data_IF_191782079726
#
_entry.id   IF_191782079726
#
_cell.length_a   1.000
_cell.length_b   1.000
_cell.length_c   1.000
_cell.angle_alpha   90.00
_cell.angle_beta   90.00
_cell.angle_gamma   90.00
#
_symmetry.space_group_name_H-M   'P 1'
#
loop_
_entity.id
_entity.type
_entity.pdbx_description
1 polymer ?
#
# COMPACT_ATOMS: atom_id res chain seq x y z
N UNK A 1 -6.79 2.21 5.36
CA UNK A 1 -5.99 2.31 4.14
C UNK A 1 -6.17 0.93 3.04
N UNK A 2 -7.17 -0.07 3.11
CA UNK A 2 -7.49 -0.57 2.02
C UNK A 2 -8.29 -0.06 1.07
N UNK A 3 -9.72 0.54 0.98
CA UNK A 3 -10.07 1.34 0.40
C UNK A 3 -9.22 2.49 -0.04
N UNK A 4 -8.37 3.26 0.55
CA UNK A 4 -7.45 4.23 0.35
C UNK A 4 -6.36 3.45 -1.25
N UNK A 5 -6.09 2.38 -0.58
CA UNK A 5 -4.94 1.83 -1.93
C UNK A 5 -5.77 1.84 -3.23
N UNK A 6 -6.89 1.45 -3.08
CA UNK A 6 -7.40 0.44 -4.15
C UNK A 6 -8.09 2.48 -4.75
N UNK A 7 -8.09 3.25 -3.96
CA UNK A 7 -8.76 4.70 -4.74
C UNK A 7 -7.92 5.21 -5.65
N UNK A 8 -6.02 4.83 -5.17
CA UNK A 8 -5.01 5.55 -5.76
C UNK A 8 -4.37 4.43 -7.04
N UNK A 9 -4.69 3.27 -7.10
CA UNK A 9 -4.52 2.35 -8.29
C UNK A 9 -6.05 1.92 -8.96
N UNK A 10 -6.84 2.79 -8.59
CA UNK A 10 -8.45 2.14 -9.40
C UNK A 10 -8.53 0.70 -10.01
N UNK A 11 -8.98 0.64 -10.75
CA UNK A 11 -9.40 -0.94 -11.26
C UNK A 11 -7.86 -2.03 -12.25
N UNK A 12 -6.70 -1.17 -11.53
CA UNK A 12 -5.91 -1.42 -12.47
C UNK A 12 -4.80 -2.12 -10.80
N UNK A 13 -5.50 -2.36 -10.02
CA UNK A 13 -5.16 -2.86 -8.77
C UNK A 13 -5.92 -4.08 -8.20
N UNK A 14 -5.75 -5.14 -7.67
CA UNK A 14 -6.03 -5.75 -6.56
C UNK A 14 -5.52 -5.50 -5.08
N UNK A 15 -6.70 -5.63 -3.81
CA UNK A 15 -6.14 -5.23 -2.69
C UNK A 15 -6.67 -6.41 -2.12
N UNK A 16 -5.51 -7.51 -1.28
CA UNK A 16 -6.35 -8.62 -0.40
C UNK A 16 -6.08 -7.53 0.86
N UNK A 17 -7.10 -7.76 1.92
CA UNK A 17 -6.82 -7.93 3.33
C UNK A 17 -6.95 -9.32 4.19
N UNK A 18 -5.41 -9.40 4.58
CA UNK A 18 -5.49 -10.47 5.33
C UNK A 18 -5.11 -10.17 6.58
N UNK A 19 -6.69 -10.88 7.28
CA UNK A 19 -6.45 -10.85 8.78
C UNK A 19 -4.72 -11.37 9.44
N UNK A 20 -4.57 -10.84 10.47
CA UNK A 20 -3.04 -11.20 11.49
C UNK A 20 -3.28 -10.95 12.61
N UNK A 21 -2.33 -11.92 13.51
CA UNK A 21 -2.54 -11.73 15.29
C UNK A 21 -1.62 -10.95 15.41
N UNK A 22 -1.53 -10.19 16.79
CA UNK A 22 -0.73 -9.53 17.62
C UNK A 22 -0.76 -7.54 17.41
N UNK A 23 -2.37 -7.71 16.40
CA UNK A 23 -2.51 -6.16 16.15
C UNK A 23 -1.72 -6.03 14.60
N UNK A 24 -0.99 -7.09 14.10
CA UNK A 24 -0.27 -6.62 12.82
C UNK A 24 -0.68 -5.69 12.17
N UNK A 25 0.34 -4.74 11.65
CA UNK A 25 -0.08 -3.94 10.80
C UNK A 25 1.72 -3.81 9.21
N UNK A 26 0.88 -4.63 8.41
CA UNK A 26 2.28 -4.67 6.74
C UNK A 26 1.47 -4.36 5.94
N UNK A 27 1.71 -3.64 5.11
CA UNK A 27 1.93 -3.07 3.69
C UNK A 27 2.76 -3.87 2.54
N UNK A 28 2.14 -4.84 1.98
CA UNK A 28 2.96 -5.07 0.42
C UNK A 28 1.97 -5.01 -0.68
N UNK A 29 3.42 -4.21 -1.74
CA UNK A 29 2.64 -3.94 -2.97
C UNK A 29 3.60 -4.78 -3.89
N UNK A 30 3.20 -5.70 -4.54
CA UNK A 30 3.55 -6.67 -5.24
C UNK A 30 5.15 -7.63 -4.43
N UNK A 31 4.19 -7.74 -3.42
CA UNK A 31 5.79 -8.54 -2.29
C UNK A 31 5.95 -7.99 -1.96
N UNK A 32 6.53 -6.87 -2.18
CA UNK A 32 7.72 -5.56 -1.45
C UNK A 32 7.16 -4.96 -0.37
N UNK A 33 7.51 -5.11 0.66
CA UNK A 33 7.07 -4.75 2.23
C UNK A 33 7.14 -3.28 2.21
N UNK A 34 5.99 -2.48 1.94
CA UNK A 34 6.52 -0.32 2.06
C UNK A 34 5.80 -0.06 3.54
N UNK A 35 5.33 -0.69 4.15
CA UNK A 35 5.24 -0.08 5.70
C UNK A 35 4.93 -1.92 6.40
N UNK A 36 5.88 -1.44 7.38
CA UNK A 36 5.78 -2.62 8.59
C UNK A 36 5.51 -1.52 10.19
N UNK A 37 5.14 -1.85 10.76
CA UNK A 37 4.27 -1.14 11.96
C UNK A 37 5.40 -1.84 13.30
N UNK A 38 5.78 -3.19 12.69
CA UNK A 38 6.50 -3.87 14.31
C UNK A 38 8.22 -3.06 13.77
N UNK A 39 8.28 -2.97 12.74
CA UNK A 39 9.76 -2.49 12.33
C UNK A 39 9.72 -0.98 12.47
N UNK A 40 8.38 0.31 12.25
CA UNK A 40 8.49 1.50 12.47
C UNK A 40 7.98 1.57 14.07
N UNK A 41 7.78 0.92 14.60
CA UNK A 41 6.99 1.63 16.18
C UNK A 41 5.64 2.12 15.76
N UNK A 42 4.91 2.21 14.34
CA UNK A 42 4.04 2.93 14.13
C UNK A 42 2.98 3.02 13.30
N UNK A 43 1.45 3.43 13.23
CA UNK A 43 0.82 3.45 12.26
C UNK A 43 1.02 4.75 11.50
N UNK A 44 1.10 4.47 10.06
CA UNK A 44 1.14 5.47 8.66
C UNK A 44 0.28 6.49 9.35
N UNK A 45 1.00 8.06 9.83
CA UNK A 45 0.26 9.24 9.83
C UNK A 45 -0.24 9.73 8.52
N UNK A 46 -0.65 10.87 8.47
CA UNK A 46 -1.33 11.24 7.33
C UNK A 46 -0.29 11.66 5.84
N UNK A 47 0.78 12.49 6.39
CA UNK A 47 1.77 12.32 5.02
C UNK A 47 2.32 10.35 4.46
N UNK A 48 2.75 9.82 5.49
CA UNK A 48 2.76 8.64 5.08
C UNK A 48 1.87 7.80 4.45
N UNK A 49 0.52 7.91 4.57
CA UNK A 49 -0.84 7.54 4.08
C UNK A 49 -0.78 7.66 2.36
N UNK A 50 -0.47 9.52 2.16
CA UNK A 50 -0.20 10.18 1.15
C UNK A 50 1.21 9.44 0.57
N UNK A 51 2.21 9.44 0.91
CA UNK A 51 3.21 8.24 0.16
C UNK A 51 2.79 7.56 -0.48
N UNK A 52 2.38 6.59 0.81
CA UNK A 52 1.92 4.92 0.31
C UNK A 52 0.91 4.99 -1.15
N UNK A 53 -0.05 6.05 -0.84
CA UNK A 53 -0.76 6.18 -2.15
C UNK A 53 -0.01 6.88 -3.63
N UNK A 54 0.80 7.35 -3.17
CA UNK A 54 1.64 8.18 -4.26
C UNK A 54 2.73 6.67 -5.23
N UNK A 55 2.75 6.10 -4.05
CA UNK A 55 3.64 5.09 -4.34
C UNK A 55 2.63 3.93 -5.19
N UNK A 56 1.79 3.69 -5.18
CA UNK A 56 0.56 2.65 -6.29
C UNK A 56 0.23 3.25 -7.25
N UNK A 57 0.09 4.83 -7.09
CA UNK A 57 0.00 5.66 -8.58
C UNK A 57 0.93 5.34 -9.38
N UNK A 58 2.36 5.35 -9.18
CA UNK A 58 3.19 6.07 -9.83
C UNK A 58 3.55 4.47 -10.05
N UNK A 59 3.31 3.20 -9.49
CA UNK A 59 3.59 1.86 -10.00
C UNK A 59 2.53 1.22 -11.21
N UNK A 60 1.47 1.85 -10.85
CA UNK A 60 0.30 1.48 -12.30
C UNK A 60 0.86 2.91 -13.40
N UNK A 61 1.28 3.98 -12.95
CA UNK A 61 1.37 4.54 -14.55
C UNK A 61 2.52 3.75 -15.13
N UNK A 62 4.09 3.48 -14.67
CA UNK A 62 5.24 3.01 -14.95
C UNK A 62 4.64 1.29 -15.61
N UNK A 63 3.59 0.90 -15.03
CA UNK A 63 3.48 -0.46 -15.52
C UNK A 63 2.87 -0.11 -16.97
N UNK A 64 1.68 0.89 -17.14
CA UNK A 64 1.06 1.09 -18.35
C UNK A 64 1.78 1.61 -19.16
N UNK A 65 3.32 2.40 -18.52
CA UNK A 65 3.48 2.95 -19.83
C UNK A 65 4.95 2.11 -20.65
N UNK A 66 4.49 0.90 -19.97
CA UNK A 66 5.87 0.03 -20.46
C UNK A 66 5.01 -0.88 -21.35
N UNK A 67 3.63 -1.13 -21.76
CA UNK A 67 3.31 -1.43 -22.73
C UNK A 67 3.07 -1.11 -23.99
#
# INVERSE_FOLDING_TARGET
>A
MGSELYVAGGSQVAVTLTPGTGGVFRVTLNDEVVWDRDVLGRYPSLPDSKELKAKVANMVEAATAAV
#
